data_IF_598113148332
#
_entry.id   IF_598113148332
#
_cell.length_a   1.000
_cell.length_b   1.000
_cell.length_c   1.000
_cell.angle_alpha   90.00
_cell.angle_beta   90.00
_cell.angle_gamma   90.00
#
_symmetry.space_group_name_H-M   'P 1'
#
loop_
_entity.id
_entity.type
_entity.pdbx_description
1 polymer ?
#
# COMPACT_ATOMS: atom_id res chain seq x y z
N UNK A 1 -7.69 23.21 -3.77
CA UNK A 1 -6.72 22.51 -4.10
C UNK A 1 -6.40 21.57 -5.13
N UNK A 2 -6.62 21.88 -6.61
CA UNK A 2 -6.76 20.84 -7.36
C UNK A 2 -5.18 19.77 -7.69
N UNK A 3 -5.70 18.43 -6.79
CA UNK A 3 -4.49 17.68 -7.45
C UNK A 3 -4.64 16.78 -8.44
N UNK A 4 -3.35 17.22 -9.05
CA UNK A 4 -2.90 16.74 -10.30
C UNK A 4 -2.00 15.64 -9.92
N UNK A 5 -3.07 14.02 -10.11
CA UNK A 5 -1.91 13.09 -10.09
C UNK A 5 -1.37 12.47 -11.23
N UNK A 6 0.12 12.94 -11.10
CA UNK A 6 0.82 12.07 -12.03
C UNK A 6 1.46 10.51 -11.94
N UNK A 7 1.09 10.14 -13.24
CA UNK A 7 0.84 8.31 -13.47
C UNK A 7 2.39 8.21 -13.49
N UNK A 8 3.21 7.11 -13.18
CA UNK A 8 4.35 7.24 -13.70
C UNK A 8 3.96 5.54 -13.86
N UNK A 9 4.81 5.00 -14.97
CA UNK A 9 4.66 3.97 -15.65
C UNK A 9 6.03 3.13 -15.55
N UNK A 10 6.51 1.91 -14.99
CA UNK A 10 7.87 1.29 -15.34
C UNK A 10 7.37 -0.03 -16.09
N UNK A 11 7.89 -0.25 -16.96
CA UNK A 11 7.67 -1.56 -17.83
C UNK A 11 8.25 -2.41 -17.30
N UNK A 12 7.63 -3.36 -17.32
CA UNK A 12 8.11 -4.85 -16.73
C UNK A 12 9.18 -5.18 -18.05
N UNK A 13 10.71 -5.76 -18.01
CA UNK A 13 11.42 -5.96 -18.95
C UNK A 13 10.47 -7.77 -19.73
N UNK A 14 10.51 -7.65 -20.55
CA UNK A 14 10.00 -8.90 -21.14
C UNK A 14 10.74 -9.70 -22.31
N UNK A 15 11.23 -10.85 -21.96
CA UNK A 15 12.30 -11.48 -22.73
C UNK A 15 11.59 -11.24 -24.43
N UNK A 16 12.29 -10.93 -25.06
CA UNK A 16 12.12 -10.51 -26.50
C UNK A 16 11.76 -11.47 -27.33
N UNK A 17 10.35 -12.23 -27.97
CA UNK A 17 10.30 -12.58 -29.03
C UNK A 17 9.29 -12.43 -29.48
N UNK A 18 8.39 -11.82 -30.33
CA UNK A 18 8.14 -11.55 -32.00
C UNK A 18 7.58 -10.27 -32.73
N UNK A 19 7.97 -10.61 -33.57
CA UNK A 19 7.91 -9.17 -34.96
C UNK A 19 7.17 -8.31 -34.70
N UNK A 20 7.24 -7.18 -35.02
CA UNK A 20 6.68 -6.02 -36.01
C UNK A 20 5.12 -6.75 -36.47
N UNK A 21 4.21 -5.68 -36.02
CA UNK A 21 2.59 -5.07 -36.71
C UNK A 21 2.44 -3.84 -36.31
N UNK A 22 2.62 -2.80 -37.22
CA UNK A 22 1.92 -1.79 -37.67
C UNK A 22 0.88 -1.02 -36.03
N UNK A 23 1.53 0.12 -35.36
CA UNK A 23 -0.18 1.20 -34.96
C UNK A 23 -1.43 1.51 -35.71
N UNK A 24 -2.01 1.64 -35.50
CA UNK A 24 -3.09 2.58 -35.08
C UNK A 24 -4.31 2.50 -34.36
N UNK A 25 -4.78 3.73 -33.83
CA UNK A 25 -6.09 4.00 -32.59
C UNK A 25 -7.41 3.82 -33.09
N UNK A 26 -8.41 3.38 -32.67
CA UNK A 26 -9.78 3.99 -32.57
C UNK A 26 -10.57 3.18 -31.08
N UNK A 27 -11.03 4.23 -30.22
CA UNK A 27 -11.80 3.65 -29.49
C UNK A 27 -13.50 4.03 -30.37
N UNK A 28 -14.30 2.81 -29.92
CA UNK A 28 -15.84 2.52 -29.79
C UNK A 28 -16.61 1.21 -29.57
N UNK A 29 -17.26 0.92 -28.77
CA UNK A 29 -18.33 0.01 -29.39
C UNK A 29 -18.41 -0.96 -30.40
N UNK A 30 -17.87 -2.43 -29.68
CA UNK A 30 -17.96 -3.28 -30.40
C UNK A 30 -18.99 -4.67 -29.51
N UNK A 31 -19.98 -5.48 -29.63
CA UNK A 31 -20.51 -6.31 -28.75
C UNK A 31 -19.32 -8.01 -29.25
N UNK A 32 -18.20 -7.77 -29.52
CA UNK A 32 -17.43 -8.92 -29.43
C UNK A 32 -17.25 -9.23 -27.90
N UNK A 33 -17.58 -8.86 -26.71
CA UNK A 33 -17.26 -9.01 -25.71
C UNK A 33 -17.46 -10.61 -24.77
N UNK A 34 -18.21 -11.84 -26.39
CA UNK A 34 -18.47 -12.94 -25.57
C UNK A 34 -17.46 -13.68 -26.32
N UNK A 35 -16.81 -14.07 -27.41
CA UNK A 35 -16.36 -14.97 -28.08
C UNK A 35 -14.84 -15.49 -27.90
N UNK A 36 -14.38 -14.80 -27.16
CA UNK A 36 -12.91 -15.14 -26.97
C UNK A 36 -11.99 -15.12 -25.58
N UNK A 37 -11.94 -16.13 -24.99
CA UNK A 37 -11.56 -16.66 -23.31
C UNK A 37 -10.03 -16.61 -23.26
N UNK A 38 -9.34 -15.77 -23.96
CA UNK A 38 -7.96 -15.82 -24.31
C UNK A 38 -7.17 -14.44 -24.12
N UNK A 39 -8.12 -13.58 -24.42
CA UNK A 39 -7.63 -11.95 -24.61
C UNK A 39 -7.88 -11.36 -23.19
N UNK A 40 -8.47 -11.69 -22.18
CA UNK A 40 -8.34 -10.96 -21.01
C UNK A 40 -6.84 -10.69 -20.38
N UNK A 41 -6.04 -11.36 -21.10
CA UNK A 41 -4.69 -11.35 -20.61
C UNK A 41 -4.02 -10.34 -20.93
N UNK A 42 -4.39 -8.89 -21.56
CA UNK A 42 -3.71 -7.88 -22.03
C UNK A 42 -4.35 -6.53 -21.48
N UNK A 43 -4.83 -7.02 -20.11
CA UNK A 43 -4.96 -5.42 -19.53
C UNK A 43 -4.00 -4.46 -19.61
N UNK A 44 -3.96 -2.94 -19.56
CA UNK A 44 -2.65 -1.84 -19.27
C UNK A 44 -1.95 -2.57 -18.31
N UNK A 45 -2.75 -3.30 -16.62
CA UNK A 45 -1.96 -4.24 -15.51
C UNK A 45 -1.19 -5.08 -16.00
N UNK A 46 -1.37 -5.67 -17.09
CA UNK A 46 -0.70 -7.02 -17.21
C UNK A 46 0.95 -6.68 -17.42
N UNK A 47 0.94 -5.14 -18.07
CA UNK A 47 2.36 -4.91 -18.88
C UNK A 47 2.79 -3.86 -18.28
N UNK A 48 2.25 -3.04 -17.21
CA UNK A 48 2.76 -1.46 -16.98
C UNK A 48 2.59 -2.00 -15.05
N UNK A 49 3.50 -1.51 -14.22
CA UNK A 49 3.34 -0.94 -13.23
C UNK A 49 3.30 0.47 -12.77
N UNK A 50 2.25 0.64 -12.34
CA UNK A 50 1.60 2.21 -12.45
C UNK A 50 2.10 2.66 -10.93
N UNK A 51 2.49 3.77 -10.47
CA UNK A 51 2.32 4.27 -8.94
C UNK A 51 1.74 5.94 -9.08
N UNK A 52 1.08 6.19 -8.42
CA UNK A 52 0.56 7.72 -8.24
C UNK A 52 1.46 8.57 -7.15
N UNK A 53 1.53 9.68 -7.45
CA UNK A 53 1.66 10.95 -6.39
C UNK A 53 1.02 12.42 -5.85
N UNK A 54 0.58 12.84 -5.17
CA UNK A 54 -0.18 13.82 -5.04
C UNK A 54 0.61 15.33 -5.52
N UNK A 55 1.96 14.99 -5.66
CA UNK A 55 2.38 16.61 -6.34
C UNK A 55 3.79 15.91 -6.84
N UNK A 56 4.23 16.70 -7.64
CA UNK A 56 5.92 16.52 -8.63
C UNK A 56 6.90 17.00 -7.15
N UNK A 57 6.64 17.47 -6.09
CA UNK A 57 7.33 17.82 -5.02
C UNK A 57 7.35 16.46 -3.92
N UNK A 58 6.25 16.12 -3.91
CA UNK A 58 6.69 14.92 -3.13
C UNK A 58 7.66 13.75 -4.08
N UNK A 59 7.05 13.30 -5.64
CA UNK A 59 7.41 12.81 -5.71
C UNK A 59 9.26 12.97 -6.02
N UNK A 60 10.03 14.44 -6.27
CA UNK A 60 11.49 14.53 -5.93
C UNK A 60 11.81 14.33 -4.65
N UNK A 61 11.03 14.73 -3.79
CA UNK A 61 11.26 14.04 -2.41
C UNK A 61 11.71 12.61 -2.46
N UNK A 62 10.78 12.02 -2.30
CA UNK A 62 10.58 10.31 -2.28
C UNK A 62 12.02 9.74 -3.33
N UNK A 63 11.89 10.27 -4.47
CA UNK A 63 13.36 9.58 -5.48
C UNK A 63 14.57 9.90 -4.84
N UNK A 64 14.89 11.51 -4.36
CA UNK A 64 15.79 11.47 -3.43
C UNK A 64 16.25 10.77 -2.27
N UNK A 65 15.33 9.90 -1.79
CA UNK A 65 15.56 9.34 -0.75
C UNK A 65 15.87 8.29 -0.95
N UNK A 66 17.57 7.69 -0.85
CA UNK A 66 17.39 6.18 -0.57
C UNK A 66 17.00 5.59 0.14
N UNK A 67 16.42 4.04 -0.60
CA UNK A 67 15.58 3.05 -0.22
C UNK A 67 16.30 2.31 0.76
N UNK A 68 16.90 2.06 1.67
CA UNK A 68 17.29 1.26 2.63
C UNK A 68 17.07 0.26 3.27
N UNK A 69 15.96 -0.69 2.71
CA UNK A 69 15.30 -1.48 3.25
C UNK A 69 15.99 -2.88 3.33
N UNK A 70 16.81 -3.10 3.13
CA UNK A 70 17.52 -4.29 3.55
C UNK A 70 19.22 -4.36 2.95
N UNK A 71 19.65 -3.04 3.09
CA UNK A 71 21.64 -2.71 3.52
C UNK A 71 21.28 -3.46 4.63
N UNK A 72 22.66 -4.49 4.60
CA UNK A 72 23.15 -5.06 5.49
C UNK A 72 23.69 -4.18 6.81
N UNK A 73 23.06 -4.22 7.88
CA UNK A 73 23.92 -4.03 9.25
C UNK A 73 25.35 -4.03 9.20
N UNK A 74 25.88 -3.23 8.28
CA UNK A 74 27.42 -3.01 8.21
C UNK A 74 27.72 -1.71 7.20
N UNK A 75 28.50 -1.02 7.74
CA UNK A 75 29.63 -0.02 7.24
C UNK A 75 29.03 1.27 6.92
N UNK A 76 28.18 2.08 7.61
CA UNK A 76 28.26 3.27 7.39
C UNK A 76 27.23 4.20 8.36
N UNK A 77 26.40 3.62 8.53
CA UNK A 77 25.40 4.13 9.34
C UNK A 77 25.42 4.06 10.84
N UNK A 78 25.22 5.80 11.49
CA UNK A 78 25.98 5.87 12.93
C UNK A 78 25.16 4.65 13.72
N UNK A 79 25.83 3.72 14.85
CA UNK A 79 25.21 2.86 15.72
C UNK A 79 23.67 2.74 16.33
N UNK A 80 23.13 4.48 16.24
CA UNK A 80 22.05 4.62 16.77
C UNK A 80 20.47 4.20 15.88
N UNK A 81 21.13 4.64 14.43
CA UNK A 81 19.97 4.51 13.41
C UNK A 81 19.76 3.12 13.01
N UNK A 82 20.67 2.07 13.01
CA UNK A 82 20.65 0.46 12.65
C UNK A 82 19.83 -0.31 13.86
N UNK A 83 19.55 0.01 14.90
CA UNK A 83 18.64 -0.49 15.87
C UNK A 83 17.51 -0.35 15.67
N UNK A 84 16.72 0.26 15.17
CA UNK A 84 15.46 0.97 15.12
C UNK A 84 14.67 0.28 13.75
N UNK A 85 15.34 0.40 12.83
CA UNK A 85 14.41 0.33 11.29
C UNK A 85 13.28 -1.35 11.37
N UNK A 86 12.64 -1.00 12.06
CA UNK A 86 11.86 -2.47 12.25
C UNK A 86 10.31 -2.00 11.35
N UNK A 87 9.54 -3.14 11.11
CA UNK A 87 8.54 -3.44 10.80
C UNK A 87 7.86 -2.92 11.72
N UNK A 88 6.70 -2.20 12.02
CA UNK A 88 5.51 -1.88 12.46
C UNK A 88 4.29 -2.63 12.51
N UNK A 89 3.61 -3.43 12.83
CA UNK A 89 2.52 -3.68 12.50
C UNK A 89 1.11 -3.36 13.76
N UNK A 90 0.34 -2.73 13.12
CA UNK A 90 -1.02 -2.16 13.89
C UNK A 90 -2.27 -3.15 13.45
N UNK A 91 -2.51 -3.89 14.08
CA UNK A 91 -3.63 -5.07 13.83
C UNK A 91 -5.03 -4.38 14.62
N UNK A 92 -6.05 -4.45 14.19
CA UNK A 92 -7.52 -4.52 14.74
C UNK A 92 -8.12 -4.94 14.54
N UNK A 93 -8.30 -6.10 14.57
CA UNK A 93 -9.49 -7.31 14.52
C UNK A 93 -10.49 -7.26 14.96
N UNK A 94 -10.92 -6.51 15.83
CA UNK A 94 -12.70 -6.09 16.55
C UNK A 94 -11.89 -4.80 17.17
N UNK A 95 -13.22 -3.86 16.47
CA UNK A 95 -13.61 -2.68 16.72
C UNK A 95 -14.74 -2.26 17.60
N UNK A 96 -14.54 -1.70 18.67
CA UNK A 96 -15.83 -1.27 18.95
C UNK A 96 -17.05 -0.76 17.84
N UNK A 97 -17.96 -0.86 18.09
CA UNK A 97 -19.35 -0.49 17.27
C UNK A 97 -18.93 -0.73 15.84
N UNK A 98 -17.96 -1.40 15.50
CA UNK A 98 -17.39 -1.85 14.05
C UNK A 98 -17.73 -3.11 13.24
N UNK A 99 -17.65 -3.70 12.15
CA UNK A 99 -17.64 -5.10 12.06
C UNK A 99 -16.57 -5.61 12.44
N UNK A 100 -16.43 -7.02 12.85
CA UNK A 100 -14.99 -7.62 12.90
C UNK A 100 -14.50 -7.92 11.52
N UNK A 101 -13.40 -8.15 11.44
CA UNK A 101 -12.17 -8.09 10.53
C UNK A 101 -11.65 -9.29 10.71
N UNK A 102 -11.89 -10.61 10.48
CA UNK A 102 -11.40 -12.46 11.17
C UNK A 102 -9.84 -12.10 9.97
N UNK A 103 -10.04 -11.78 9.08
CA UNK A 103 -8.36 -12.05 8.24
C UNK A 103 -7.28 -11.48 8.78
N UNK A 104 -7.21 -10.43 9.61
CA UNK A 104 -5.94 -9.06 10.41
C UNK A 104 -5.15 -10.01 11.01
N UNK A 105 -5.58 -11.32 12.01
CA UNK A 105 -4.99 -12.30 12.79
C UNK A 105 -4.48 -12.79 11.62
N UNK A 106 -4.84 -13.38 11.01
CA UNK A 106 -4.43 -14.15 10.03
C UNK A 106 -3.05 -13.18 8.94
N UNK A 107 -3.63 -12.62 8.82
CA UNK A 107 -2.58 -11.18 7.94
C UNK A 107 -1.49 -10.53 8.39
N UNK A 108 -1.46 -10.67 9.82
CA UNK A 108 -0.47 -10.38 10.97
C UNK A 108 0.47 -11.26 11.08
N UNK A 109 -0.19 -13.02 10.96
CA UNK A 109 1.02 -13.84 11.29
C UNK A 109 1.45 -14.12 10.06
N UNK A 110 0.79 -14.03 8.77
CA UNK A 110 1.86 -14.41 7.57
C UNK A 110 3.32 -13.59 7.56
N UNK A 111 2.84 -11.95 8.03
CA UNK A 111 3.50 -11.13 7.96
C UNK A 111 4.69 -11.09 8.99
N UNK A 112 4.62 -11.73 9.85
CA UNK A 112 5.19 -11.82 11.12
C UNK A 112 6.02 -13.33 10.86
N UNK A 113 5.88 -14.33 10.11
CA UNK A 113 6.01 -15.05 9.00
C UNK A 113 7.85 -14.93 8.13
N UNK A 114 6.91 -14.02 7.07
CA UNK A 114 8.01 -13.61 6.41
C UNK A 114 8.99 -12.63 7.03
N UNK A 115 8.90 -11.55 8.04
CA UNK A 115 9.62 -11.19 8.64
C UNK A 115 10.69 -11.98 8.96
N UNK A 116 10.36 -12.82 9.91
CA UNK A 116 11.11 -13.66 10.55
C UNK A 116 12.04 -14.22 9.90
N UNK A 117 11.72 -14.93 8.60
CA UNK A 117 12.45 -15.64 7.35
C UNK A 117 13.70 -14.69 7.16
N UNK A 118 13.70 -13.55 7.03
CA UNK A 118 14.24 -12.32 6.55
C UNK A 118 15.12 -11.74 7.82
N UNK A 119 14.82 -12.03 8.80
CA UNK A 119 15.47 -11.57 9.90
C UNK A 119 15.65 -9.85 9.88
N UNK A 120 14.31 -9.85 9.52
CA UNK A 120 13.82 -8.06 9.77
C UNK A 120 12.88 -8.06 11.16
N UNK A 121 13.23 -7.29 12.13
CA UNK A 121 12.86 -6.47 13.20
C UNK A 121 11.10 -6.46 13.27
N UNK A 122 10.62 -7.06 13.89
CA UNK A 122 9.09 -6.48 14.53
C UNK A 122 8.41 -6.02 15.28
N UNK A 123 7.80 -5.00 15.17
CA UNK A 123 7.08 -4.24 16.51
C UNK A 123 5.29 -4.29 16.15
N UNK A 124 5.19 -5.80 17.15
CA UNK A 124 3.33 -5.21 17.14
C UNK A 124 2.47 -4.78 18.23
N UNK A 125 1.68 -4.38 17.66
CA UNK A 125 0.77 -3.53 18.81
C UNK A 125 -0.47 -4.29 19.07
N UNK A 126 -0.73 -4.98 20.33
CA UNK A 126 -1.66 -5.43 20.68
C UNK A 126 -3.22 -4.95 20.63
N UNK A 127 -3.11 -3.66 21.42
CA UNK A 127 -4.44 -2.73 21.75
C UNK A 127 -3.58 -1.21 21.08
N UNK A 128 -3.67 -1.07 19.72
CA UNK A 128 -3.19 -0.10 19.20
C UNK A 128 -4.00 1.54 19.54
N UNK A 129 -3.46 2.37 20.32
CA UNK A 129 -3.92 3.59 20.38
C UNK A 129 -3.55 4.87 19.35
N UNK A 130 -4.32 5.41 18.84
CA UNK A 130 -3.66 7.13 18.36
C UNK A 130 -2.18 7.31 18.79
N UNK A 131 -2.23 7.58 19.48
CA UNK A 131 -1.09 7.87 20.71
C UNK A 131 0.23 7.27 20.50
N UNK A 132 0.15 6.40 20.87
CA UNK A 132 1.06 5.17 20.85
C UNK A 132 1.49 5.05 19.54
N UNK A 133 0.49 4.83 18.20
CA UNK A 133 0.92 4.81 16.85
C UNK A 133 1.83 5.78 16.96
N UNK A 134 0.81 7.38 16.62
CA UNK A 134 2.06 8.38 16.46
C UNK A 134 3.54 8.41 17.12
N UNK A 135 3.58 7.97 18.02
CA UNK A 135 4.94 8.01 18.47
C UNK A 135 5.70 6.76 18.10
N UNK A 136 4.98 5.44 17.48
CA UNK A 136 5.76 4.32 16.96
C UNK A 136 6.46 4.36 15.46
N UNK A 137 5.33 5.68 14.98
CA UNK A 137 5.62 5.38 13.60
C UNK A 137 6.76 6.09 13.03
N UNK A 138 7.04 7.09 13.78
CA UNK A 138 8.27 7.74 13.32
C UNK A 138 9.89 7.44 13.36
N UNK A 139 9.81 5.87 14.41
CA UNK A 139 10.98 4.78 14.61
C UNK A 139 11.06 4.11 13.96
N UNK A 140 10.04 3.60 12.82
CA UNK A 140 9.79 2.89 11.77
C UNK A 140 9.90 2.85 10.62
N UNK A 141 10.94 2.06 9.65
CA UNK A 141 11.11 2.66 8.41
C UNK A 141 10.04 1.56 7.38
N UNK A 142 8.97 0.34 8.31
CA UNK A 142 7.96 0.19 7.11
C UNK A 142 7.05 -0.11 8.40
N UNK A 143 5.84 0.57 8.02
CA UNK A 143 4.46 0.48 8.96
C UNK A 143 3.50 -0.27 8.25
N UNK A 144 2.63 -1.30 8.60
CA UNK A 144 1.45 -1.72 8.37
C UNK A 144 0.48 -1.56 9.22
N UNK A 145 -0.97 -1.28 8.53
CA UNK A 145 -1.54 -0.66 9.48
C UNK A 145 -3.21 -2.18 8.46
N UNK A 146 -3.20 -2.92 9.61
CA UNK A 146 -4.86 -3.82 9.53
C UNK A 146 -5.91 -3.35 10.01
N UNK A 147 -6.84 -2.59 9.92
CA UNK A 147 -7.54 -2.24 10.82
C UNK A 147 -8.81 -1.27 9.68
N UNK A 148 -9.97 -0.97 10.45
CA UNK A 148 -10.78 -0.12 9.33
C UNK A 148 -10.05 1.49 8.98
N UNK A 149 -10.75 2.25 7.98
CA UNK A 149 -10.22 3.11 7.75
C UNK A 149 -11.36 4.20 6.99
N UNK A 150 -11.49 5.66 7.06
CA UNK A 150 -12.88 6.26 6.97
C UNK A 150 -12.11 7.02 6.16
N UNK A 151 -12.54 7.30 4.82
CA UNK A 151 -12.35 8.59 3.65
C UNK A 151 -13.41 9.45 4.32
N UNK A 152 -12.61 10.78 4.27
CA UNK A 152 -13.82 12.04 4.68
C UNK A 152 -14.09 13.12 3.53
N UNK A 153 -14.96 13.69 3.60
CA UNK A 153 -15.09 15.01 2.13
C UNK A 153 -13.86 15.72 2.65
N UNK A 154 -13.52 15.81 4.17
CA UNK A 154 -12.53 17.13 4.52
C UNK A 154 -11.48 16.16 4.56
N UNK A 155 -10.69 16.26 3.56
CA UNK A 155 -9.08 15.43 3.55
C UNK A 155 -8.67 15.19 5.06
N UNK A 156 -8.13 16.37 5.55
CA UNK A 156 -7.71 16.15 6.82
C UNK A 156 -7.99 15.48 8.22
N UNK A 157 -9.65 14.99 8.20
CA UNK A 157 -10.41 14.31 8.67
C UNK A 157 -10.52 12.83 8.39
N UNK A 158 -9.67 12.52 7.36
CA UNK A 158 -10.23 11.31 7.03
C UNK A 158 -9.20 10.50 8.10
N UNK A 159 -9.32 9.40 8.36
CA UNK A 159 -8.30 8.86 9.46
C UNK A 159 -8.68 6.97 9.59
N UNK A 160 -7.56 6.50 10.34
CA UNK A 160 -7.68 4.91 10.62
C UNK A 160 -8.63 5.03 11.98
N UNK A 161 -9.45 4.15 12.06
CA UNK A 161 -10.46 3.55 13.63
C UNK A 161 -9.39 2.70 14.39
N UNK A 162 -8.68 2.90 15.49
CA UNK A 162 -7.80 2.81 16.40
C UNK A 162 -8.80 2.27 17.65
N UNK A 163 -8.10 2.02 19.25
CA UNK A 163 -8.57 2.73 20.53
C UNK A 163 -8.31 3.30 21.06
N UNK A 164 -9.46 4.09 21.97
CA UNK A 164 -9.02 4.79 22.91
C UNK A 164 -7.97 4.71 24.22
N UNK A 165 -7.17 5.29 24.24
CA UNK A 165 -6.52 5.20 25.46
C UNK A 165 -6.60 3.91 26.28
N UNK A 166 -8.40 4.07 26.97
CA UNK A 166 -8.22 3.29 28.00
C UNK A 166 -8.97 1.78 27.56
N UNK A 167 -8.92 1.33 25.77
CA UNK A 167 -9.10 0.37 25.31
C UNK A 167 -10.66 0.05 25.02
N UNK A 168 -11.49 1.14 25.71
CA UNK A 168 -13.43 0.86 25.85
C UNK A 168 -13.72 1.19 24.64
N UNK A 169 -13.41 2.09 23.82
CA UNK A 169 -13.75 2.84 22.42
C UNK A 169 -13.24 3.28 21.64
N UNK A 170 -13.78 3.42 20.48
CA UNK A 170 -12.92 3.53 19.05
C UNK A 170 -12.74 5.17 19.07
N UNK A 171 -11.14 5.26 18.65
CA UNK A 171 -10.95 6.74 18.85
C UNK A 171 -10.56 6.73 16.70
N UNK A 172 -9.90 7.84 16.48
CA UNK A 172 -9.51 8.36 15.25
C UNK A 172 -8.09 8.79 15.31
N UNK A 173 -7.12 7.93 14.24
CA UNK A 173 -6.08 8.59 13.88
C UNK A 173 -5.96 8.97 12.72
N UNK A 174 -6.07 10.43 12.79
CA UNK A 174 -6.18 11.38 12.26
C UNK A 174 -4.97 11.45 10.76
N UNK A 175 -5.63 11.87 9.37
CA UNK A 175 -4.64 11.93 8.12
C UNK A 175 -3.89 13.18 8.66
N UNK A 176 -4.48 14.45 9.24
CA UNK A 176 -3.69 15.67 9.96
C UNK A 176 -2.41 15.53 10.65
N UNK A 177 -2.98 14.37 11.82
CA UNK A 177 -1.48 14.01 12.86
C UNK A 177 -0.88 13.40 12.18
N UNK A 178 -0.88 12.25 11.26
CA UNK A 178 0.13 11.41 10.39
C UNK A 178 0.93 12.52 9.59
N UNK A 179 0.13 13.49 8.36
CA UNK A 179 0.76 14.16 7.93
C UNK A 179 2.05 15.39 8.56
N UNK A 180 1.31 15.83 9.71
CA UNK A 180 2.59 16.40 10.70
C UNK A 180 4.02 16.09 11.51
N UNK A 181 3.76 14.49 10.78
CA UNK A 181 4.92 13.89 11.47
C UNK A 181 6.21 14.01 10.88
N UNK A 182 7.17 14.40 11.18
CA UNK A 182 8.53 14.33 10.66
C UNK A 182 8.75 12.52 10.67
N UNK A 183 9.29 11.91 9.61
CA UNK A 183 9.85 10.66 9.77
C UNK A 183 10.56 10.31 8.56
N UNK A 184 11.93 11.24 8.82
CA UNK A 184 13.16 10.99 7.89
C UNK A 184 13.18 9.53 7.43
N UNK A 185 13.26 8.88 8.11
CA UNK A 185 13.99 7.37 8.05
C UNK A 185 12.88 6.60 7.55
N UNK A 186 10.98 7.16 7.31
CA UNK A 186 10.05 5.91 7.26
C UNK A 186 9.88 6.40 5.61
N UNK A 187 9.90 4.53 5.06
CA UNK A 187 10.04 4.18 3.61
C UNK A 187 8.44 3.69 2.88
N UNK A 188 7.97 2.83 4.00
CA UNK A 188 6.91 2.48 3.17
C UNK A 188 5.78 2.13 4.66
N UNK A 189 4.73 2.90 4.11
CA UNK A 189 3.22 2.56 4.72
C UNK A 189 2.25 1.90 4.08
N UNK A 190 1.96 0.61 4.66
CA UNK A 190 1.11 -0.44 3.57
C UNK A 190 -0.41 -0.22 4.83
N UNK A 191 -1.70 0.58 4.02
CA UNK A 191 -2.43 0.92 4.37
C UNK A 191 -3.37 -0.62 3.92
N UNK A 192 -3.74 -2.14 5.04
CA UNK A 192 -4.76 -2.45 4.92
C UNK A 192 -5.86 -2.15 5.62
N UNK A 193 -6.61 -1.30 4.97
CA UNK A 193 -7.58 -0.29 5.69
C UNK A 193 -8.83 0.08 5.00
N UNK A 194 -9.92 -0.71 5.13
CA UNK A 194 -10.82 -0.17 3.99
C UNK A 194 -11.70 1.52 4.70
N UNK A 195 -12.33 2.04 3.21
CA UNK A 195 -13.25 2.79 3.67
C UNK A 195 -14.61 2.64 3.06
N UNK A 196 -15.61 2.61 4.17
CA UNK A 196 -16.98 2.54 3.11
C UNK A 196 -17.16 3.77 2.76
N UNK A 197 -17.20 3.83 1.29
CA UNK A 197 -17.73 5.24 0.21
C UNK A 197 -18.79 5.74 0.67
N UNK A 198 -19.05 6.59 2.03
CA UNK A 198 -20.36 7.13 1.96
C UNK A 198 -20.84 7.61 1.65
N UNK A 199 -20.56 7.93 -0.15
CA UNK A 199 -21.54 8.56 -1.17
C UNK A 199 -21.10 7.47 -2.58
N UNK A 200 -21.82 7.24 -3.43
CA UNK A 200 -21.58 6.58 -4.69
C UNK A 200 -21.39 7.79 -5.61
N UNK A 201 -21.68 8.71 -5.61
CA UNK A 201 -21.48 10.04 -6.61
C UNK A 201 -19.81 10.35 -6.81
N UNK A 202 -19.59 9.77 -7.91
CA UNK A 202 -18.92 10.29 -9.16
C UNK A 202 -17.32 10.88 -8.74
N UNK A 203 -16.72 11.10 -7.64
CA UNK A 203 -15.76 11.75 -6.76
C UNK A 203 -14.46 10.88 -5.95
N UNK A 204 -14.75 9.56 -6.20
CA UNK A 204 -14.19 8.37 -5.58
C UNK A 204 -12.81 8.15 -6.18
N UNK A 205 -12.29 9.03 -6.95
CA UNK A 205 -10.89 8.98 -7.34
C UNK A 205 -10.13 9.69 -6.22
N UNK A 206 -10.43 11.09 -5.82
CA UNK A 206 -9.84 11.92 -4.82
C UNK A 206 -9.86 11.32 -3.57
N UNK A 207 -10.65 10.63 -3.13
CA UNK A 207 -10.98 10.73 -1.74
C UNK A 207 -9.69 9.71 -0.96
N UNK A 208 -9.64 8.22 -1.64
CA UNK A 208 -8.95 7.10 -0.99
C UNK A 208 -7.14 7.90 -0.91
N UNK A 209 -7.09 8.95 -1.93
CA UNK A 209 -5.48 9.53 -2.34
C UNK A 209 -5.30 10.25 -0.68
N UNK A 210 -6.57 10.59 -0.23
CA UNK A 210 -6.22 11.82 1.53
C UNK A 210 -5.51 10.89 2.58
N UNK A 211 -5.31 9.82 2.88
CA UNK A 211 -5.10 8.92 3.76
C UNK A 211 -3.66 8.39 3.68
N UNK A 212 -3.69 8.10 2.10
CA UNK A 212 -2.40 7.63 1.31
C UNK A 212 -0.66 9.17 1.08
N UNK A 213 -1.88 9.85 0.75
CA UNK A 213 -1.10 11.36 0.58
C UNK A 213 -0.77 11.68 2.20
N UNK A 214 -1.22 11.56 2.87
CA UNK A 214 -0.85 11.89 4.58
C UNK A 214 0.41 10.92 4.76
N UNK A 215 0.67 9.91 4.25
CA UNK A 215 1.90 9.23 4.91
C UNK A 215 3.00 9.64 3.93
N UNK A 216 2.42 10.29 2.55
CA UNK A 216 3.75 10.87 1.53
C UNK A 216 4.23 12.09 2.34
N UNK A 217 3.03 13.13 3.02
CA UNK A 217 3.74 14.04 3.54
C UNK A 217 4.45 13.51 4.37
N UNK A 218 4.24 12.76 5.37
CA UNK A 218 4.45 12.60 6.92
C UNK A 218 6.63 12.36 5.95
N UNK A 219 6.55 11.87 5.16
CA UNK A 219 7.77 11.29 4.51
C UNK A 219 8.17 9.79 4.06
N UNK A 220 7.10 9.35 4.00
CA UNK A 220 6.87 8.12 3.34
C UNK A 220 7.09 8.00 1.65
N UNK A 221 8.43 6.91 1.12
CA UNK A 221 8.55 7.32 0.01
C UNK A 221 7.07 6.54 -0.74
N UNK A 222 6.80 5.18 -0.28
CA UNK A 222 5.56 4.53 -0.62
C UNK A 222 4.47 4.40 0.43
N UNK A 223 3.60 4.89 -0.14
CA UNK A 223 2.18 4.34 0.21
C UNK A 223 1.12 3.02 -0.54
N UNK A 224 1.10 2.20 0.22
CA UNK A 224 -0.21 1.22 -0.30
C UNK A 224 -1.65 0.77 0.25
N UNK A 225 -2.12 1.36 -0.44
CA UNK A 225 -3.84 1.49 -0.50
C UNK A 225 -4.77 0.91 -0.70
N UNK A 226 -6.06 0.79 -0.29
CA UNK A 226 -6.91 0.12 -1.14
C UNK A 226 -8.41 1.76 -1.34
N UNK A 227 -8.86 2.38 -2.34
CA UNK A 227 -9.41 2.67 -2.71
C UNK A 227 -11.30 2.71 -2.78
N UNK A 228 -11.06 1.32 -1.86
CA UNK A 228 -12.44 1.14 -1.79
C UNK A 228 -12.89 0.06 -0.65
N UNK A 229 -14.06 -0.41 0.03
CA UNK A 229 -13.83 -1.92 0.47
C UNK A 229 -13.68 -2.87 -0.38
N UNK A 230 -12.57 -3.75 0.22
CA UNK A 230 -12.12 -4.63 -0.57
C UNK A 230 -12.78 -5.96 0.14
N UNK A 231 -13.00 -7.19 -0.17
CA UNK A 231 -12.72 -8.46 0.30
C UNK A 231 -11.98 -8.56 1.23
N UNK A 232 -12.25 -9.34 3.22
CA UNK A 232 -10.91 -9.03 4.28
C UNK A 232 -10.02 -10.11 3.36
N UNK A 233 -10.75 -11.13 2.91
CA UNK A 233 -9.42 -12.04 2.56
C UNK A 233 -8.51 -11.89 1.39
N UNK A 234 -9.17 -10.88 0.43
CA UNK A 234 -8.44 -10.65 -0.61
C UNK A 234 -7.34 -9.51 -0.11
N UNK A 235 -7.71 -9.15 0.46
CA UNK A 235 -6.75 -7.88 1.31
C UNK A 235 -5.64 -8.46 2.47
N UNK A 236 -5.54 -9.88 2.83
CA UNK A 236 -5.15 -10.85 3.12
C UNK A 236 -4.05 -11.13 2.65
N UNK A 237 -4.75 -11.49 1.26
CA UNK A 237 -3.73 -12.76 0.10
C UNK A 237 -2.70 -11.75 -0.31
N UNK A 238 -3.16 -10.31 -0.70
CA UNK A 238 -1.95 -9.46 -1.12
C UNK A 238 -1.44 -8.90 -0.29
N UNK A 239 -1.61 -8.54 1.06
CA UNK A 239 -0.70 -8.41 1.78
C UNK A 239 0.30 -9.71 2.14
N UNK A 240 0.06 -10.84 2.40
CA UNK A 240 0.92 -11.75 2.70
C UNK A 240 1.63 -12.05 1.14
N UNK A 241 1.52 -11.96 0.00
CA UNK A 241 1.76 -12.24 -1.18
C UNK A 241 3.02 -10.92 -1.35
N UNK A 242 2.72 -9.44 -1.06
CA UNK A 242 3.44 -8.42 -1.27
C UNK A 242 4.52 -8.60 -0.27
N UNK A 243 4.20 -8.97 1.14
CA UNK A 243 5.86 -9.35 2.22
C UNK A 243 6.69 -10.55 1.70
N UNK A 244 6.29 -11.53 1.58
CA UNK A 244 7.11 -12.90 0.39
C UNK A 244 7.80 -12.12 0.14
N UNK A 245 7.51 -11.16 -1.22
CA UNK A 245 7.86 -11.19 -2.43
C UNK A 245 8.79 -10.41 -2.14
N UNK A 246 8.32 -9.18 -1.29
CA UNK A 246 9.37 -7.66 -0.64
C UNK A 246 10.48 -8.03 0.02
N UNK A 247 10.21 -9.18 0.70
CA UNK A 247 11.68 -9.82 1.55
C UNK A 247 11.97 -10.80 0.81
N UNK A 248 11.94 -11.61 0.03
CA UNK A 248 12.93 -12.41 -1.38
C UNK A 248 14.00 -11.50 -1.35
N UNK A 249 15.11 -12.28 -1.17
CA UNK A 249 16.14 -11.75 -1.69
C UNK A 249 16.58 -11.58 -3.73
N UNK A 250 16.56 -10.55 -3.85
CA UNK A 250 16.30 -10.32 -5.46
C UNK A 250 17.59 -9.66 -5.77
N UNK A 251 18.91 -10.13 -5.49
CA UNK A 251 20.34 -9.50 -5.42
C UNK A 251 19.92 -7.97 -5.64
N UNK A 252 21.04 -7.33 -6.56
CA UNK A 252 21.09 -5.82 -7.13
C UNK A 252 19.90 -5.60 -7.54
N UNK A 253 18.88 -5.41 -7.27
CA UNK A 253 17.83 -4.45 -7.86
C UNK A 253 17.45 -3.67 -7.11
N UNK A 254 17.00 -2.22 -7.48
CA UNK A 254 16.48 -0.95 -7.40
C UNK A 254 15.86 -1.15 -6.40
N UNK A 255 14.98 -0.76 -5.17
CA UNK A 255 14.79 -1.06 -3.63
C UNK A 255 13.28 -0.36 -4.31
N UNK A 256 13.17 1.14 -4.79
CA UNK A 256 11.60 1.19 -5.33
C UNK A 256 11.51 0.26 -6.25
N UNK A 257 11.94 0.24 -7.31
CA UNK A 257 11.50 -0.96 -8.05
C UNK A 257 10.97 -1.93 -7.39
N UNK A 258 11.91 -2.55 -6.50
CA UNK A 258 11.10 -3.82 -5.80
C UNK A 258 9.74 -3.72 -5.12
N UNK A 259 9.85 -2.47 -4.40
CA UNK A 259 8.21 -2.47 -3.69
C UNK A 259 7.52 -2.45 -4.19
N UNK A 260 7.25 -1.67 -6.03
CA UNK A 260 6.84 -1.16 -6.91
C UNK A 260 6.01 -2.49 -7.72
N UNK A 261 6.80 -3.64 -8.03
CA UNK A 261 7.23 -5.02 -8.36
C UNK A 261 6.64 -6.29 -7.50
N UNK A 262 7.14 -5.77 -6.20
CA UNK A 262 6.03 -7.00 -5.25
C UNK A 262 4.69 -6.45 -5.36
N UNK A 263 4.45 -5.42 -4.91
CA UNK A 263 2.96 -4.94 -4.80
C UNK A 263 2.16 -5.45 -6.11
N UNK A 264 2.26 -4.90 -7.17
CA UNK A 264 1.94 -5.08 -8.68
C UNK A 264 1.51 -6.77 -8.60
N UNK A 265 2.73 -7.36 -8.59
CA UNK A 265 2.94 -9.07 -8.61
C UNK A 265 1.56 -9.72 -7.55
N UNK A 266 1.72 -9.39 -6.21
CA UNK A 266 0.58 -9.64 -5.28
C UNK A 266 -0.80 -9.45 -5.75
N UNK A 267 -1.36 -7.94 -6.36
CA UNK A 267 -2.63 -7.80 -6.52
C UNK A 267 -2.67 -8.82 -8.43
N UNK A 268 -2.00 -8.54 -8.87
CA UNK A 268 -2.15 -9.73 -9.88
C UNK A 268 -2.67 -10.80 -9.65
N UNK A 269 -2.03 -11.36 -8.84
CA UNK A 269 -1.90 -13.00 -8.15
C UNK A 269 -3.55 -12.98 -7.63
N UNK A 270 -3.78 -12.11 -7.42
CA UNK A 270 -5.41 -11.83 -7.03
C UNK A 270 -6.41 -11.85 -7.77
N UNK A 271 -6.40 -11.25 -8.43
CA UNK A 271 -6.90 -10.57 -9.91
C UNK A 271 -6.85 -12.04 -11.05
N UNK A 272 -5.44 -12.52 -11.13
CA UNK A 272 -5.25 -14.07 -11.63
C UNK A 272 -6.26 -15.18 -11.56
N UNK A 273 -6.08 -15.34 -10.04
CA UNK A 273 -7.06 -16.26 -9.03
C UNK A 273 -9.02 -15.53 -9.44
N UNK A 274 -8.97 -14.72 -9.29
CA UNK A 274 -10.73 -14.22 -9.53
C UNK A 274 -10.87 -13.45 -10.51
N UNK A 275 -10.77 -13.71 -11.55
CA UNK A 275 -10.89 -12.67 -12.56
C UNK A 275 -11.89 -11.63 -12.85
N UNK A 276 -13.17 -12.48 -12.46
CA UNK A 276 -14.45 -11.98 -12.75
C UNK A 276 -14.77 -11.11 -11.56
N UNK A 277 -14.05 -10.91 -10.18
CA UNK A 277 -13.95 -10.08 -9.09
C UNK A 277 -13.68 -8.99 -9.01
N UNK A 278 -14.01 -7.95 -9.91
CA UNK A 278 -12.94 -6.41 -9.86
C UNK A 278 -12.92 -5.88 -8.94
N UNK A 279 -13.96 -6.19 -8.13
CA UNK A 279 -14.12 -4.62 -7.16
C UNK A 279 -13.39 -5.44 -5.83
N UNK A 280 -12.72 -7.13 -6.05
CA UNK A 280 -11.50 -7.66 -5.00
C UNK A 280 -10.65 -7.47 -5.22
N UNK A 281 -10.09 -6.98 -6.30
CA UNK A 281 -8.68 -7.13 -7.23
C UNK A 281 -8.15 -5.15 -7.44
N UNK A 282 -9.39 -4.30 -8.15
CA UNK A 282 -9.04 -3.57 -8.62
C UNK A 282 -8.72 -2.36 -7.91
N UNK A 283 -8.96 -2.23 -6.50
CA UNK A 283 -8.86 -0.67 -5.72
C UNK A 283 -7.35 -1.11 -5.54
N UNK A 284 -6.28 -1.82 -5.10
CA UNK A 284 -5.43 -2.19 -4.66
C UNK A 284 -4.05 -0.83 -5.55
N UNK A 285 -3.32 0.30 -4.56
CA UNK A 285 -3.07 1.07 -5.30
C UNK A 285 -1.74 1.48 -4.84
N UNK A 286 -0.76 1.90 -5.51
CA UNK A 286 0.33 1.79 -5.10
C UNK A 286 0.74 3.51 -5.37
N UNK A 287 1.29 4.43 -4.20
CA UNK A 287 1.35 6.01 -4.59
C UNK A 287 2.85 5.95 -4.07
N UNK A 288 3.92 6.82 -4.84
CA UNK A 288 4.97 7.16 -4.45
C UNK A 288 6.16 6.88 -5.41
N UNK A 289 7.33 6.79 -5.49
CA UNK A 289 8.75 6.43 -6.18
C UNK A 289 10.34 6.22 -5.10
#
# INVERSE_FOLDING_TARGET
>A
MHFMFMKIFYLTPLQAAIPNRHLLPLLARDPLLVKYPKLWACTSVSRVISTYTPTIKVLSYARQKELHLFDECGASLSPERSRNAGLLLVPMPETPSAASLPSVNEEVQYIRDSATKSAIKITVLGNPTSAEVLKQVQHHVIVHFACHGVSDPNPPNSHLVLLTPDGTNADKLLARDISSLNTPDAQLAYLSACSPAKNPSTILADEVTHLASAFQLAGFSHTLANLWETEDQASSEVARDFYDLLFQDQGNVDDHYRVSAAFHKAVKKVRDKRPANYLGWAPFVHTGA
#
